data_IF_853358681593
#
_entry.id   IF_853358681593
#
_cell.length_a   1.000
_cell.length_b   1.000
_cell.length_c   1.000
_cell.angle_alpha   90.00
_cell.angle_beta   90.00
_cell.angle_gamma   90.00
#
_symmetry.space_group_name_H-M   'P 1'
#
loop_
_entity.id
_entity.type
_entity.pdbx_description
1 polymer ?
#
# COMPACT_ATOMS: atom_id res chain seq x y z
N UNK A 1 37.97 54.09 2.05
CA UNK A 1 36.61 53.44 1.49
C UNK A 1 36.77 51.75 2.12
N UNK A 2 37.69 50.98 3.26
CA UNK A 2 37.80 50.08 4.21
C UNK A 2 36.66 50.06 5.19
N UNK A 3 36.28 50.87 5.60
CA UNK A 3 35.33 50.78 6.74
C UNK A 3 33.67 50.26 6.12
N UNK A 4 32.96 51.35 5.14
CA UNK A 4 32.10 50.85 4.23
C UNK A 4 32.04 49.78 3.96
N UNK A 5 33.42 49.23 3.39
CA UNK A 5 33.22 47.71 2.67
C UNK A 5 33.10 46.87 3.75
N UNK A 6 33.55 47.04 5.12
CA UNK A 6 33.32 46.04 6.20
C UNK A 6 32.02 45.91 6.75
N UNK A 7 30.90 47.43 6.79
CA UNK A 7 29.83 47.43 6.95
C UNK A 7 28.91 47.10 6.31
N UNK A 8 28.82 47.00 4.99
CA UNK A 8 28.28 46.03 4.14
C UNK A 8 28.31 44.64 4.09
N UNK A 9 29.05 44.36 4.33
CA UNK A 9 29.68 42.75 4.12
C UNK A 9 28.79 42.38 5.65
N UNK A 10 29.22 43.36 6.81
CA UNK A 10 28.30 42.82 8.02
C UNK A 10 26.77 42.73 8.01
N UNK A 11 25.99 44.11 7.33
CA UNK A 11 24.96 43.73 6.93
C UNK A 11 24.37 42.38 5.99
N UNK A 12 24.81 42.56 5.25
CA UNK A 12 24.70 40.93 3.79
C UNK A 12 24.92 39.59 4.97
N UNK A 13 26.14 39.63 5.71
CA UNK A 13 25.98 38.73 6.47
C UNK A 13 24.77 38.32 7.79
N UNK A 14 24.35 39.56 8.14
CA UNK A 14 23.19 39.54 9.26
C UNK A 14 21.75 39.24 8.63
N UNK A 15 21.95 39.57 7.21
CA UNK A 15 20.33 39.33 6.01
C UNK A 15 20.28 37.81 5.70
N UNK A 16 21.77 37.04 5.35
CA UNK A 16 21.71 35.65 5.17
C UNK A 16 21.33 34.80 6.53
N UNK A 17 21.56 35.30 7.88
CA UNK A 17 21.35 34.93 8.58
C UNK A 17 19.84 34.64 8.95
N UNK A 18 19.09 35.81 8.52
CA UNK A 18 18.06 35.80 9.07
C UNK A 18 17.26 35.57 8.20
N UNK A 19 17.41 35.15 7.05
CA UNK A 19 16.59 34.38 5.66
C UNK A 19 16.92 32.58 6.05
N UNK A 20 18.24 32.51 6.24
CA UNK A 20 18.21 31.12 7.05
C UNK A 20 17.77 30.57 8.10
N UNK A 21 17.80 31.67 9.08
CA UNK A 21 16.99 31.17 10.71
C UNK A 21 15.08 30.94 9.71
N UNK A 22 14.80 31.77 8.87
CA UNK A 22 13.47 32.06 8.71
C UNK A 22 13.09 30.61 7.97
N UNK A 23 13.94 30.67 6.92
CA UNK A 23 13.86 28.87 6.70
C UNK A 23 13.75 27.69 7.28
N UNK A 24 14.91 27.81 8.08
CA UNK A 24 15.02 26.53 8.93
C UNK A 24 13.65 26.00 10.06
N UNK A 25 13.43 27.53 10.65
CA UNK A 25 12.41 27.46 11.43
C UNK A 25 10.93 27.21 10.65
N UNK A 26 10.58 27.85 9.22
CA UNK A 26 9.66 27.77 8.25
C UNK A 26 9.28 26.03 8.29
N UNK A 27 10.48 25.19 7.60
CA UNK A 27 10.15 23.72 7.72
C UNK A 27 10.38 23.16 9.28
N UNK A 28 10.82 23.20 10.22
CA UNK A 28 10.95 22.71 11.82
C UNK A 28 8.97 22.97 11.72
N UNK A 29 8.28 24.42 11.35
CA UNK A 29 7.25 24.15 11.89
C UNK A 29 6.06 23.61 10.97
N UNK A 30 6.35 23.06 9.75
CA UNK A 30 5.80 22.69 8.96
C UNK A 30 5.62 20.94 9.29
N UNK A 31 7.13 20.73 9.31
CA UNK A 31 7.02 18.96 10.15
C UNK A 31 6.45 19.17 10.83
N UNK A 32 6.38 20.03 12.06
CA UNK A 32 5.76 19.60 13.36
C UNK A 32 4.44 19.65 13.38
N UNK A 33 3.70 20.38 12.30
CA UNK A 33 2.27 20.92 11.83
C UNK A 33 1.97 19.18 11.26
N UNK A 34 2.66 19.39 10.46
CA UNK A 34 2.71 17.33 9.45
C UNK A 34 2.60 16.15 10.33
N UNK A 35 4.02 16.14 11.42
CA UNK A 35 3.79 15.26 12.53
C UNK A 35 2.42 15.33 13.22
N UNK A 36 1.91 16.68 13.79
CA UNK A 36 0.41 16.45 15.00
C UNK A 36 -0.49 16.20 14.36
N UNK A 37 -0.86 16.36 12.36
CA UNK A 37 -2.04 16.23 11.61
C UNK A 37 -2.10 14.63 11.72
N UNK A 38 -1.06 13.75 11.71
CA UNK A 38 -0.44 12.64 11.19
C UNK A 38 -0.71 12.00 12.68
N UNK A 39 -0.55 12.69 13.98
CA UNK A 39 -0.66 12.36 15.14
C UNK A 39 -2.26 12.27 15.47
N UNK A 40 -3.01 13.16 14.97
CA UNK A 40 -4.63 13.19 15.10
C UNK A 40 -5.04 12.21 14.48
N UNK A 41 -4.47 11.72 13.33
CA UNK A 41 -5.39 11.45 12.57
C UNK A 41 -5.20 10.16 13.12
N UNK A 42 -4.15 9.17 13.23
CA UNK A 42 -3.66 8.36 14.18
C UNK A 42 -4.11 7.59 15.16
N UNK A 43 -4.68 8.59 16.16
CA UNK A 43 -5.29 8.95 17.42
C UNK A 43 -6.44 8.39 17.25
N UNK A 44 -7.37 9.65 16.48
CA UNK A 44 -8.93 9.36 15.28
C UNK A 44 -8.95 7.53 15.24
N UNK A 45 -8.22 7.14 14.39
CA UNK A 45 -8.01 5.78 13.86
C UNK A 45 -7.92 4.94 14.67
N UNK A 46 -7.45 5.30 15.59
CA UNK A 46 -7.03 4.58 16.67
C UNK A 46 -8.25 4.04 17.53
N UNK A 47 -8.91 5.37 18.03
CA UNK A 47 -10.28 5.08 18.77
C UNK A 47 -11.31 4.75 17.94
N UNK A 48 -11.32 4.99 16.24
CA UNK A 48 -12.28 4.07 15.47
C UNK A 48 -11.89 2.28 15.59
N UNK A 49 -11.04 2.14 15.53
CA UNK A 49 -10.14 0.95 15.43
C UNK A 49 -10.76 0.05 16.55
N UNK A 50 -10.71 0.49 18.12
CA UNK A 50 -10.90 -0.12 18.93
C UNK A 50 -12.40 -0.36 19.09
N UNK A 51 -13.67 0.50 18.48
CA UNK A 51 -14.70 0.53 18.81
C UNK A 51 -15.22 -0.14 17.48
N UNK A 52 -14.85 -0.57 16.40
CA UNK A 52 -14.58 -1.18 15.40
C UNK A 52 -14.26 -2.42 15.05
N UNK A 53 -13.67 -3.01 16.04
CA UNK A 53 -13.37 -4.48 16.33
C UNK A 53 -14.70 -5.51 16.78
N UNK A 54 -15.17 -4.82 17.81
CA UNK A 54 -16.36 -5.26 18.50
C UNK A 54 -17.78 -5.54 17.25
N UNK A 55 -18.00 -4.00 16.96
CA UNK A 55 -18.49 -3.98 15.45
C UNK A 55 -18.60 -4.94 14.09
N UNK A 56 -16.98 -5.63 14.00
CA UNK A 56 -16.80 -5.74 12.56
C UNK A 56 -17.33 -7.87 13.01
N UNK A 57 -17.29 -7.93 14.19
CA UNK A 57 -17.41 -9.42 14.87
C UNK A 57 -19.22 -9.32 14.22
N UNK A 58 -19.63 -8.42 14.79
CA UNK A 58 -21.39 -8.50 14.56
C UNK A 58 -22.07 -8.24 13.17
N UNK A 59 -21.01 -7.29 12.17
CA UNK A 59 -21.48 -7.41 11.31
C UNK A 59 -20.98 -8.53 10.53
N UNK A 60 -19.45 -9.13 10.70
CA UNK A 60 -19.34 -10.41 9.65
C UNK A 60 -20.62 -11.81 9.69
N UNK A 61 -20.72 -11.91 10.85
CA UNK A 61 -21.75 -12.88 11.19
C UNK A 61 -22.99 -12.76 10.43
N UNK A 62 -23.87 -11.63 9.99
CA UNK A 62 -24.84 -11.37 9.61
C UNK A 62 -24.65 -11.22 7.94
N UNK A 63 -23.44 -11.27 7.29
CA UNK A 63 -22.88 -11.26 6.21
C UNK A 63 -22.60 -12.59 5.83
N UNK A 64 -21.88 -13.58 6.51
CA UNK A 64 -21.72 -14.54 6.52
C UNK A 64 -23.08 -16.03 6.44
N UNK A 65 -24.24 -15.45 6.79
CA UNK A 65 -25.36 -15.72 7.41
C UNK A 65 -26.14 -15.65 5.95
N UNK A 66 -26.03 -14.38 5.43
CA UNK A 66 -26.37 -14.37 4.01
C UNK A 66 -26.10 -14.95 2.80
N UNK A 67 -24.63 -15.01 2.75
CA UNK A 67 -23.69 -15.83 1.90
C UNK A 67 -24.06 -16.93 2.16
N UNK A 68 -24.85 -17.78 3.48
CA UNK A 68 -25.10 -18.81 3.50
C UNK A 68 -26.33 -19.04 2.74
N UNK A 69 -27.00 -18.26 3.21
CA UNK A 69 -28.98 -18.46 2.17
C UNK A 69 -28.99 -18.13 1.08
N UNK A 70 -27.52 -17.37 0.33
CA UNK A 70 -27.55 -16.75 -1.01
C UNK A 70 -27.33 -18.33 -1.50
N UNK A 71 -26.47 -18.91 -0.88
CA UNK A 71 -25.89 -20.55 -1.64
C UNK A 71 -26.79 -21.65 -1.42
N UNK A 72 -27.40 -21.92 -0.01
CA UNK A 72 -28.64 -22.51 -0.27
C UNK A 72 -29.86 -22.73 -0.91
N UNK A 73 -29.99 -20.81 -1.21
CA UNK A 73 -31.42 -20.80 -2.31
C UNK A 73 -30.94 -20.78 -4.00
N UNK A 74 -29.49 -21.09 -4.10
CA UNK A 74 -28.46 -21.29 -5.54
C UNK A 74 -28.82 -22.64 -5.56
N UNK A 75 -28.46 -23.79 -4.35
CA UNK A 75 -28.73 -25.04 -4.82
C UNK A 75 -30.04 -25.43 -4.95
N UNK A 76 -31.04 -24.64 -3.93
CA UNK A 76 -32.71 -24.97 -3.95
C UNK A 76 -33.30 -25.02 -5.22
N UNK A 77 -32.68 -24.12 -6.17
CA UNK A 77 -33.51 -23.69 -7.54
C UNK A 77 -32.73 -25.22 -8.62
N UNK A 78 -31.94 -25.81 -8.03
CA UNK A 78 -31.78 -26.40 -9.31
C UNK A 78 -32.81 -27.88 -8.98
N UNK A 79 -33.21 -27.55 -7.64
CA UNK A 79 -34.16 -28.69 -7.26
C UNK A 79 -35.90 -28.48 -7.97
N UNK A 80 -35.84 -26.69 -8.38
CA UNK A 80 -37.09 -26.27 -8.47
C UNK A 80 -38.12 -27.49 -9.94
N UNK A 81 -39.27 -27.84 -9.81
CA UNK A 81 -40.05 -27.99 -10.91
C UNK A 81 -40.42 -26.43 -11.61
N UNK A 82 -39.40 -25.67 -12.18
CA UNK A 82 -39.72 -24.75 -12.73
C UNK A 82 -39.23 -24.64 -14.55
N UNK A 83 -39.34 -24.18 -15.09
CA UNK A 83 -38.84 -23.47 -16.55
C UNK A 83 -37.59 -23.05 -16.34
N UNK A 84 -36.80 -24.02 -17.54
CA UNK A 84 -35.26 -23.95 -16.91
C UNK A 84 -34.56 -22.52 -17.31
N UNK A 85 -35.31 -21.53 -18.14
CA UNK A 85 -35.32 -19.92 -18.22
C UNK A 85 -35.50 -19.44 -16.93
N UNK A 86 -36.20 -19.69 -15.90
CA UNK A 86 -36.45 -19.65 -14.66
C UNK A 86 -35.62 -19.74 -13.47
N UNK A 87 -34.96 -20.93 -13.74
CA UNK A 87 -34.19 -21.79 -12.68
C UNK A 87 -32.72 -21.16 -13.00
N UNK A 88 -32.25 -20.68 -14.51
CA UNK A 88 -31.12 -20.21 -14.90
C UNK A 88 -31.51 -17.92 -14.18
N UNK A 89 -32.43 -17.74 -14.12
CA UNK A 89 -32.60 -16.27 -13.97
C UNK A 89 -32.72 -16.34 -12.01
N UNK A 90 -32.81 -17.20 -11.19
CA UNK A 90 -32.72 -17.64 -10.21
C UNK A 90 -31.24 -18.05 -9.54
N UNK A 91 -30.66 -18.60 -10.41
CA UNK A 91 -29.19 -18.93 -9.85
C UNK A 91 -28.59 -17.73 -10.33
N UNK A 92 -28.23 -16.72 -11.34
CA UNK A 92 -27.71 -15.48 -11.73
C UNK A 92 -28.17 -14.87 -10.31
N UNK A 93 -29.30 -14.57 -10.15
CA UNK A 93 -29.72 -13.87 -9.02
C UNK A 93 -28.73 -14.06 -7.29
N UNK A 94 -29.30 -15.28 -7.31
CA UNK A 94 -27.80 -15.85 -5.65
C UNK A 94 -26.62 -16.13 -5.95
N UNK A 95 -26.16 -16.42 -7.69
CA UNK A 95 -24.70 -15.89 -7.60
C UNK A 95 -24.37 -14.73 -7.21
N UNK A 96 -25.09 -13.51 -8.00
CA UNK A 96 -25.00 -11.67 -7.73
C UNK A 96 -25.17 -11.62 -5.97
N UNK A 97 -25.77 -12.30 -4.87
CA UNK A 97 -26.09 -11.42 -4.31
C UNK A 97 -24.61 -12.70 -3.32
N UNK A 98 -24.46 -13.64 -3.73
CA UNK A 98 -22.70 -14.44 -3.05
C UNK A 98 -21.81 -13.21 -3.25
N UNK A 99 -21.66 -12.92 -4.67
CA UNK A 99 -20.17 -11.94 -4.90
C UNK A 99 -20.09 -10.47 -4.05
N UNK A 100 -21.70 -10.08 -4.36
CA UNK A 100 -21.65 -8.46 -3.47
C UNK A 100 -21.41 -8.64 -1.79
N UNK A 101 -22.06 -10.20 -1.11
CA UNK A 101 -21.69 -10.18 0.45
C UNK A 101 -20.02 -10.49 0.31
N UNK A 102 -19.22 -11.09 -0.51
CA UNK A 102 -18.37 -11.21 -0.40
C UNK A 102 -17.40 -9.99 -0.54
N UNK A 103 -17.86 -9.41 -1.78
CA UNK A 103 -17.29 -7.52 -1.65
C UNK A 103 -17.48 -6.99 -0.43
N UNK A 104 -18.72 -7.36 0.34
CA UNK A 104 -19.09 -6.31 1.66
C UNK A 104 -17.84 -6.89 2.12
N UNK A 105 -17.47 -8.16 2.50
CA UNK A 105 -16.77 -8.90 3.52
C UNK A 105 -15.38 -8.41 3.10
N UNK A 106 -14.80 -8.07 2.08
CA UNK A 106 -13.57 -7.60 2.18
C UNK A 106 -13.32 -6.04 2.30
N UNK A 107 -14.28 -5.29 2.10
CA UNK A 107 -14.20 -3.98 2.13
C UNK A 107 -14.06 -3.71 4.01
N UNK A 108 -14.83 -4.52 4.84
CA UNK A 108 -14.41 -4.75 5.69
C UNK A 108 -13.68 -4.94 6.77
N UNK A 109 -13.09 -6.07 6.22
CA UNK A 109 -11.57 -6.74 6.29
C UNK A 109 -10.61 -5.54 5.89
N UNK A 110 -10.41 -5.05 5.09
CA UNK A 110 -9.59 -4.01 4.72
C UNK A 110 -9.97 -2.84 5.69
N UNK A 111 -11.16 -2.33 5.82
CA UNK A 111 -11.19 -1.26 7.24
C UNK A 111 -10.72 -1.83 8.16
N UNK A 112 -10.92 -2.75 9.22
CA UNK A 112 -10.66 -3.42 9.66
C UNK A 112 -9.23 -3.14 9.93
N UNK A 113 -8.18 -3.72 8.95
CA UNK A 113 -6.64 -4.01 8.67
C UNK A 113 -6.71 -2.14 8.74
N UNK A 114 -6.49 -1.60 8.07
CA UNK A 114 -6.65 0.01 8.16
C UNK A 114 -6.89 0.80 9.34
N UNK A 115 -7.95 0.62 10.14
CA UNK A 115 -8.29 1.11 11.18
C UNK A 115 -7.64 0.32 12.56
N UNK A 116 -7.16 -0.67 12.38
CA UNK A 116 -6.64 -1.33 13.47
C UNK A 116 -5.59 -0.92 13.82
N UNK A 117 -5.40 -1.09 15.42
CA UNK A 117 -4.35 -1.32 16.43
C UNK A 117 -2.62 -1.67 15.44
N UNK A 118 -1.42 -1.29 15.01
CA UNK A 118 -0.68 -1.59 14.34
C UNK A 118 0.42 -1.77 15.79
N UNK A 119 0.41 -2.82 16.04
CA UNK A 119 1.45 -3.54 16.69
C UNK A 119 2.56 -4.27 15.80
N UNK A 120 3.90 -3.39 15.52
CA UNK A 120 4.74 -4.02 15.27
C UNK A 120 5.49 -4.64 15.94
N UNK A 121 6.57 -5.99 15.36
CA UNK A 121 7.07 -6.53 16.27
C UNK A 121 8.26 -6.48 15.71
N UNK A 122 8.99 -6.24 14.96
CA UNK A 122 10.27 -6.01 14.05
C UNK A 122 11.62 -6.35 15.01
N UNK A 123 11.95 -6.87 14.35
CA UNK A 123 13.07 -8.16 14.44
C UNK A 123 14.24 -7.87 13.14
N UNK A 124 15.75 -8.27 13.11
CA UNK A 124 16.94 -8.31 12.18
C UNK A 124 15.96 -9.53 11.01
N UNK A 125 15.83 -9.15 9.88
CA UNK A 125 15.69 -10.37 9.07
C UNK A 125 16.57 -9.49 7.67
N UNK A 126 16.29 -10.69 6.83
CA UNK A 126 17.10 -10.31 5.84
C UNK A 126 15.41 -10.56 4.80
N UNK A 127 15.95 -8.98 4.00
CA UNK A 127 15.21 -8.55 3.10
C UNK A 127 15.01 -9.22 1.95
N UNK A 128 15.88 -9.88 1.32
CA UNK A 128 15.97 -10.79 -0.10
C UNK A 128 15.24 -11.66 0.28
N UNK A 129 15.38 -12.55 1.30
CA UNK A 129 14.77 -13.61 1.75
C UNK A 129 12.94 -13.43 1.95
N UNK A 130 12.28 -12.24 2.57
CA UNK A 130 11.52 -12.39 2.67
C UNK A 130 10.65 -11.82 1.57
N UNK A 131 11.17 -11.51 -0.03
CA UNK A 131 10.95 -11.06 -0.68
C UNK A 131 11.08 -12.67 -1.68
N UNK A 132 11.83 -13.23 -1.47
CA UNK A 132 11.77 -14.44 -2.43
C UNK A 132 10.82 -15.23 -1.55
N UNK A 133 10.34 -15.66 -0.45
CA UNK A 133 8.86 -15.95 -0.09
C UNK A 133 7.77 -15.44 -0.26
N UNK A 134 7.99 -13.85 -0.93
CA UNK A 134 6.80 -13.25 -1.38
C UNK A 134 6.84 -13.76 -3.12
N UNK A 135 7.54 -13.88 -3.60
CA UNK A 135 7.80 -14.22 -5.01
C UNK A 135 6.96 -15.83 -4.78
N UNK A 136 7.57 -16.73 -3.73
CA UNK A 136 6.75 -18.46 -4.06
C UNK A 136 5.98 -17.88 -4.03
N UNK A 137 5.28 -17.49 -2.73
CA UNK A 137 3.79 -17.44 -2.44
C UNK A 137 2.60 -16.78 -3.06
N UNK A 138 3.23 -15.62 -3.66
CA UNK A 138 2.44 -14.85 -5.18
C UNK A 138 2.77 -15.70 -6.79
N UNK A 139 3.47 -16.61 -6.94
CA UNK A 139 3.74 -17.22 -8.35
C UNK A 139 2.33 -17.78 -9.16
N UNK A 140 1.59 -18.35 -8.20
CA UNK A 140 0.52 -19.30 -8.61
C UNK A 140 -0.70 -18.16 -9.15
N UNK A 141 -0.80 -16.89 -8.50
CA UNK A 141 -1.49 -16.56 -8.83
C UNK A 141 -1.25 -15.26 -9.58
N UNK A 142 -0.03 -14.79 -9.75
CA UNK A 142 0.63 -14.04 -10.80
C UNK A 142 -0.14 -14.36 -12.09
N UNK A 143 0.51 -16.35 -12.54
CA UNK A 143 0.48 -16.97 -13.43
C UNK A 143 -1.15 -17.19 -14.06
N UNK A 144 -2.02 -17.22 -12.83
CA UNK A 144 -3.60 -17.41 -13.13
C UNK A 144 -4.47 -16.23 -13.85
N UNK A 145 -3.49 -15.04 -13.64
CA UNK A 145 -4.04 -13.66 -14.02
C UNK A 145 -3.37 -13.28 -15.50
N UNK A 146 -2.36 -14.39 -15.93
CA UNK A 146 -1.62 -13.70 -16.94
C UNK A 146 -0.18 -12.94 -16.78
N UNK A 147 0.09 -12.96 -15.55
CA UNK A 147 1.41 -11.87 -15.23
C UNK A 147 2.45 -12.60 -15.03
N UNK A 148 3.79 -12.57 -15.57
CA UNK A 148 5.09 -12.67 -15.70
C UNK A 148 5.52 -12.32 -14.42
N UNK A 149 5.48 -13.10 -13.23
CA UNK A 149 6.00 -12.59 -12.16
C UNK A 149 7.61 -12.74 -12.08
N UNK A 150 9.01 -11.69 -11.38
CA UNK A 150 10.69 -12.27 -11.67
C UNK A 150 10.47 -11.50 -10.15
N UNK A 151 12.22 -12.11 -10.08
CA UNK A 151 12.70 -11.69 -9.25
C UNK A 151 14.10 -11.24 -9.48
N UNK A 152 14.88 -10.30 -8.85
CA UNK A 152 16.14 -9.42 -9.21
C UNK A 152 16.90 -8.79 -7.97
N UNK A 153 16.88 -10.31 -7.13
CA UNK A 153 17.70 -10.53 -5.37
C UNK A 153 18.99 -9.40 -5.45
N UNK A 154 19.73 -8.71 -4.87
CA UNK A 154 20.44 -8.56 -4.29
C UNK A 154 21.65 -9.50 -4.13
N UNK A 155 22.70 -9.14 -4.34
CA UNK A 155 24.10 -10.81 -4.37
C UNK A 155 24.06 -11.20 -2.58
N UNK A 156 23.97 -9.76 -2.12
CA UNK A 156 24.54 -10.63 -0.46
C UNK A 156 22.98 -10.03 0.72
N UNK A 157 23.14 -10.49 1.69
CA UNK A 157 22.02 -10.06 2.68
C UNK A 157 21.63 -8.67 3.11
N UNK A 158 20.31 -8.79 2.96
CA UNK A 158 20.30 -6.72 3.53
C UNK A 158 19.62 -7.03 4.38
N UNK A 159 19.86 -7.03 5.73
CA UNK A 159 19.70 -6.90 6.71
C UNK A 159 19.02 -5.88 7.37
N UNK A 160 17.60 -5.83 7.95
CA UNK A 160 16.99 -4.95 8.43
C UNK A 160 16.08 -5.20 9.25
N UNK A 161 15.71 -3.73 10.48
CA UNK A 161 14.72 -4.26 11.61
C UNK A 161 13.33 -3.98 11.13
N UNK A 162 12.84 -5.30 10.90
CA UNK A 162 11.78 -5.67 10.09
C UNK A 162 10.99 -6.58 10.70
N UNK A 163 9.34 -6.35 10.67
CA UNK A 163 8.24 -7.13 11.08
C UNK A 163 7.90 -8.09 9.99
N UNK A 164 8.38 -9.42 9.73
CA UNK A 164 8.39 -9.89 8.36
C UNK A 164 7.01 -10.30 7.62
N UNK A 165 5.86 -10.33 8.63
CA UNK A 165 4.16 -10.68 8.47
C UNK A 165 3.92 -9.35 8.08
N UNK A 166 3.83 -7.92 8.46
CA UNK A 166 3.40 -7.21 8.47
C UNK A 166 4.40 -6.23 7.10
N UNK A 167 5.56 -6.71 6.74
CA UNK A 167 5.95 -6.30 5.57
C UNK A 167 5.77 -7.54 4.15
N UNK A 168 4.95 -8.29 4.69
CA UNK A 168 4.52 -9.44 3.15
C UNK A 168 3.26 -8.67 2.92
N UNK A 169 2.44 -8.37 4.11
CA UNK A 169 1.30 -7.69 4.01
C UNK A 169 1.49 -6.43 2.95
N UNK A 170 2.34 -5.62 3.57
CA UNK A 170 2.22 -4.22 2.66
C UNK A 170 2.83 -4.80 1.45
N UNK A 171 3.88 -5.23 1.14
CA UNK A 171 4.14 -5.78 -0.63
C UNK A 171 3.18 -6.37 -1.14
N UNK A 172 2.50 -7.17 -0.26
CA UNK A 172 1.52 -7.96 -1.42
C UNK A 172 0.09 -6.55 -1.61
N UNK A 173 -0.13 -6.18 -1.11
CA UNK A 173 -1.21 -4.72 -1.41
C UNK A 173 -0.49 -3.93 -2.42
N UNK A 174 1.17 -3.92 -2.56
CA UNK A 174 1.47 -3.69 -3.88
C UNK A 174 1.43 -4.15 -4.90
N UNK A 175 1.78 -5.65 -4.49
CA UNK A 175 1.37 -6.77 -5.67
C UNK A 175 0.02 -6.63 -6.27
N UNK A 176 -0.81 -6.81 -5.61
CA UNK A 176 -2.20 -7.24 -6.11
C UNK A 176 -2.55 -5.85 -6.92
N UNK A 177 -2.44 -4.46 -6.19
CA UNK A 177 -2.26 -3.43 -6.68
C UNK A 177 -1.75 -3.38 -8.03
N UNK A 178 -0.57 -3.88 -8.07
CA UNK A 178 0.39 -3.85 -9.87
C UNK A 178 -1.16 -5.01 -10.99
N UNK A 179 -0.85 -5.74 -9.85
CA UNK A 179 -2.01 -7.20 -10.92
C UNK A 179 -3.02 -6.43 -11.06
N UNK A 180 -3.89 -5.93 -10.50
CA UNK A 180 -5.22 -5.44 -10.89
C UNK A 180 -4.88 -4.07 -11.96
N UNK A 181 -3.91 -3.62 -12.15
CA UNK A 181 -3.75 -2.27 -12.34
C UNK A 181 -3.79 -3.24 -14.13
N UNK A 182 -2.59 -3.82 -14.18
CA UNK A 182 -2.58 -4.66 -15.47
C UNK A 182 -3.36 -5.26 -15.58
N UNK A 183 -4.62 -5.81 -15.26
CA UNK A 183 -5.15 -6.83 -15.75
C UNK A 183 -6.47 -5.98 -16.50
N UNK A 184 -6.42 -4.53 -15.60
CA UNK A 184 -7.84 -3.52 -16.63
C UNK A 184 -6.97 -2.80 -17.67
N UNK A 185 -5.77 -2.83 -17.96
CA UNK A 185 -5.02 -2.09 -18.97
C UNK A 185 -5.44 -3.02 -20.38
N UNK A 186 -6.07 -2.44 -21.12
CA UNK A 186 -6.40 -3.19 -22.75
C UNK A 186 -5.16 -3.27 -23.46
N UNK A 187 -4.11 -2.95 -23.27
CA UNK A 187 -2.80 -3.04 -24.07
C UNK A 187 -2.45 -4.29 -24.29
N UNK A 188 -1.83 -4.45 -25.27
CA UNK A 188 -1.34 -5.81 -25.60
C UNK A 188 -0.03 -5.82 -25.44
N UNK A 189 0.65 -5.27 -24.13
CA UNK A 189 2.05 -5.30 -23.76
C UNK A 189 2.15 -6.63 -22.82
N UNK A 190 3.21 -7.29 -22.80
CA UNK A 190 3.41 -8.29 -21.77
C UNK A 190 3.47 -7.61 -20.36
N UNK A 191 2.65 -8.40 -19.76
CA UNK A 191 2.31 -8.03 -17.95
C UNK A 191 3.46 -8.40 -17.26
N UNK A 192 4.38 -7.63 -17.02
CA UNK A 192 5.57 -8.05 -15.94
C UNK A 192 5.10 -7.33 -14.62
N UNK A 193 5.19 -8.14 -13.53
CA UNK A 193 5.39 -7.58 -11.97
C UNK A 193 7.10 -8.58 -11.70
N UNK A 194 7.80 -6.70 -11.32
CA UNK A 194 9.28 -7.33 -10.80
C UNK A 194 9.54 -6.99 -9.38
N UNK A 195 9.85 -8.12 -8.34
CA UNK A 195 10.48 -7.54 -6.82
C UNK A 195 11.85 -7.63 -7.02
N UNK A 196 12.42 -6.47 -7.10
CA UNK A 196 13.63 -6.13 -7.06
C UNK A 196 14.39 -5.69 -5.60
N UNK A 197 15.60 -6.34 -5.14
CA UNK A 197 16.51 -5.50 -4.16
C UNK A 197 17.94 -5.44 -4.16
N UNK A 198 17.78 -4.36 -3.74
CA UNK A 198 19.34 -3.61 -3.94
C UNK A 198 20.02 -2.75 -2.52
N UNK A 199 21.00 -2.44 -2.66
CA UNK A 199 21.60 -2.04 -1.42
C UNK A 199 22.13 -0.44 -1.91
N UNK A 200 21.70 0.50 -1.30
CA UNK A 200 21.71 1.87 -1.56
C UNK A 200 22.10 2.97 -0.46
N UNK A 201 21.94 4.48 -0.59
CA UNK A 201 22.73 5.11 0.48
C UNK A 201 21.16 6.04 0.36
N UNK A 202 21.31 6.81 1.50
CA UNK A 202 19.78 7.71 1.49
C UNK A 202 21.07 9.22 0.99
N UNK A 203 19.95 10.40 1.55
CA UNK A 203 20.29 11.64 1.03
C UNK A 203 21.32 12.07 2.08
N UNK A 204 21.59 11.32 3.66
CA UNK A 204 22.19 11.65 4.48
C UNK A 204 23.80 10.76 4.58
N UNK A 205 23.83 9.93 4.00
CA UNK A 205 24.77 8.82 3.44
C UNK A 205 24.62 7.48 3.97
N UNK A 206 23.71 7.37 4.88
CA UNK A 206 23.52 5.86 4.99
C UNK A 206 23.12 5.24 4.72
N UNK A 207 23.97 3.45 4.66
CA UNK A 207 23.54 2.38 4.02
C UNK A 207 21.63 2.36 4.37
N UNK A 208 21.32 1.84 3.22
CA UNK A 208 20.07 1.71 3.03
C UNK A 208 19.61 0.35 1.88
N UNK A 209 19.01 -0.94 2.39
CA UNK A 209 18.09 -1.54 1.76
C UNK A 209 16.76 -1.21 1.03
N UNK A 210 16.82 -1.44 -0.39
CA UNK A 210 15.87 -0.95 -1.20
C UNK A 210 14.90 -2.36 -1.71
N UNK A 211 13.36 -2.15 -1.91
CA UNK A 211 12.87 -2.99 -2.53
C UNK A 211 11.72 -2.52 -3.28
N UNK A 212 11.87 -3.17 -4.67
CA UNK A 212 10.89 -2.25 -5.87
C UNK A 212 9.94 -3.34 -6.15
N UNK A 213 8.96 -2.42 -6.79
CA UNK A 213 8.10 -3.65 -6.84
C UNK A 213 7.29 -2.90 -8.06
N UNK A 214 7.51 -3.34 -9.41
CA UNK A 214 8.01 -2.42 -10.38
C UNK A 214 6.27 -3.39 -11.41
N UNK A 215 6.25 -2.76 -11.72
CA UNK A 215 4.95 -3.23 -12.61
C UNK A 215 4.79 -2.57 -14.12
N UNK A 216 4.69 -3.51 -15.52
CA UNK A 216 4.21 -2.90 -16.28
C UNK A 216 3.11 -2.48 -16.81
N UNK A 217 2.09 -1.74 -16.17
CA UNK A 217 0.83 -1.36 -16.13
C UNK A 217 0.50 -0.23 -16.82
N UNK A 218 -0.43 0.52 -16.53
CA UNK A 218 -0.91 1.48 -17.45
C UNK A 218 -0.06 3.41 -16.60
N UNK A 219 0.50 2.93 -16.15
CA UNK A 219 1.17 4.06 -14.51
C UNK A 219 0.15 4.67 -14.02
N UNK A 220 0.47 5.94 -13.36
CA UNK A 220 0.19 6.92 -12.41
C UNK A 220 -0.01 8.11 -13.17
N UNK A 221 -0.70 9.21 -13.18
CA UNK A 221 -1.01 10.28 -13.75
C UNK A 221 -0.22 11.35 -12.65
N UNK A 222 0.45 12.40 -12.81
CA UNK A 222 1.51 12.82 -12.46
C UNK A 222 0.60 13.86 -11.15
N UNK A 223 -0.76 14.27 -11.31
CA UNK A 223 -1.79 14.83 -10.41
C UNK A 223 -2.17 13.64 -9.47
N UNK A 224 -2.55 12.50 -9.70
CA UNK A 224 -2.90 11.49 -8.45
C UNK A 224 -1.94 11.02 -7.99
N UNK A 225 -1.16 11.21 -8.31
CA UNK A 225 0.57 10.09 -7.34
C UNK A 225 0.13 10.72 -5.58
N UNK A 226 -0.01 11.89 -5.47
CA UNK A 226 -0.27 12.19 -4.08
C UNK A 226 -1.35 11.76 -3.22
N UNK A 227 -2.32 11.57 -3.96
CA UNK A 227 -3.60 10.90 -3.74
C UNK A 227 -3.94 9.81 -3.84
N UNK A 228 -3.07 9.05 -4.18
CA UNK A 228 -3.22 7.00 -4.35
C UNK A 228 -2.63 6.53 -3.00
N UNK A 229 -2.66 7.30 -2.28
CA UNK A 229 -1.89 7.14 -0.68
C UNK A 229 -2.83 7.70 0.40
N UNK A 230 -4.16 8.32 -0.06
CA UNK A 230 -4.97 9.13 0.60
C UNK A 230 -5.71 7.67 1.04
N UNK A 231 -6.86 7.69 1.92
CA UNK A 231 -7.73 6.45 2.41
C UNK A 231 -8.90 6.77 1.60
N UNK A 232 -9.64 5.83 0.69
CA UNK A 232 -10.78 5.68 0.01
C UNK A 232 -10.22 6.56 -1.54
N UNK A 233 -9.14 6.77 -1.92
CA UNK A 233 -8.95 7.32 -3.57
C UNK A 233 -8.95 5.92 -3.92
N UNK A 234 -9.62 5.30 -4.99
CA UNK A 234 -9.60 4.38 -5.74
C UNK A 234 -10.39 4.85 -7.39
N UNK A 235 -9.98 4.10 -8.52
CA UNK A 235 -10.34 4.05 -9.72
C UNK A 235 -11.23 2.85 -10.16
N UNK A 236 -10.89 1.60 -9.31
CA UNK A 236 -11.36 1.11 -9.09
C UNK A 236 -13.30 0.31 -8.92
N UNK A 237 -13.97 -0.42 -9.90
CA UNK A 237 -14.93 -0.19 -9.02
C UNK A 237 -15.41 -0.89 -8.27
N UNK A 238 -14.09 -2.25 -7.93
CA UNK A 238 -14.08 -2.94 -6.80
C UNK A 238 -13.44 -2.98 -5.41
N UNK A 239 -12.26 -1.71 -6.03
CA UNK A 239 -11.08 -1.33 -5.10
C UNK A 239 -12.00 -0.75 -3.83
N UNK A 240 -11.70 -0.93 -2.60
CA UNK A 240 -11.73 -0.16 -1.28
C UNK A 240 -10.90 1.18 -0.96
N UNK A 241 -9.31 1.54 -1.68
CA UNK A 241 -9.13 2.84 -2.03
C UNK A 241 -8.22 2.40 -0.50
N UNK A 242 -8.14 1.44 0.49
CA UNK A 242 -6.99 1.04 1.39
C UNK A 242 -6.33 0.20 1.58
N UNK A 243 -5.73 -0.55 0.34
CA UNK A 243 -4.69 -0.73 0.49
C UNK A 243 -3.24 -0.40 0.22
N UNK A 244 -3.14 0.27 -0.76
CA UNK A 244 -1.85 1.40 -0.55
C UNK A 244 -1.68 2.38 0.47
N UNK A 245 -2.59 2.96 1.34
CA UNK A 245 -2.80 3.74 2.51
C UNK A 245 -2.23 2.55 3.73
N UNK A 246 -2.70 1.28 3.71
CA UNK A 246 -2.20 0.46 4.85
C UNK A 246 -0.93 -0.15 4.36
N UNK A 247 -0.53 -0.41 2.83
CA UNK A 247 1.14 -0.51 3.31
C UNK A 247 2.30 0.52 3.59
N UNK A 248 1.62 2.02 3.24
CA UNK A 248 2.43 3.34 3.38
C UNK A 248 2.69 3.03 5.34
N UNK A 249 1.42 2.69 5.76
CA UNK A 249 1.04 2.70 7.02
C UNK A 249 2.16 1.67 7.83
N UNK A 250 2.24 0.95 7.34
CA UNK A 250 3.18 -0.70 7.46
C UNK A 250 4.34 -0.06 7.49
N UNK A 251 4.93 0.12 6.61
CA UNK A 251 5.96 0.72 6.30
C UNK A 251 6.45 1.59 7.14
N UNK A 252 5.93 2.56 7.47
CA UNK A 252 6.19 4.20 7.77
C UNK A 252 6.68 3.59 9.40
N UNK A 253 5.28 2.64 9.95
CA UNK A 253 5.80 2.11 11.15
C UNK A 253 7.22 1.42 11.99
N UNK A 254 7.39 0.89 10.74
CA UNK A 254 8.50 0.26 10.93
C UNK A 254 9.78 0.53 10.84
N UNK A 255 10.18 2.21 10.65
CA UNK A 255 10.39 3.29 10.78
C UNK A 255 11.41 3.21 9.04
N UNK A 256 10.61 2.84 7.60
CA UNK A 256 10.77 2.55 6.53
C UNK A 256 10.31 4.11 5.71
N UNK A 257 10.55 3.75 4.48
CA UNK A 257 9.42 4.63 3.88
C UNK A 257 9.43 4.54 2.09
N UNK A 258 8.40 4.96 2.06
CA UNK A 258 7.58 4.16 0.38
C UNK A 258 7.59 5.37 -0.83
N UNK A 259 8.16 5.46 -1.61
CA UNK A 259 8.69 6.54 -2.66
C UNK A 259 7.60 5.45 -3.81
N UNK A 260 7.32 6.53 -5.08
CA UNK A 260 6.33 6.04 -6.22
C UNK A 260 7.11 7.00 -7.29
N UNK A 261 7.70 5.98 -8.37
CA UNK A 261 7.89 6.93 -9.40
C UNK A 261 7.12 6.22 -10.74
N UNK A 262 6.46 6.84 -11.17
CA UNK A 262 5.51 6.08 -12.28
C UNK A 262 4.74 7.56 -13.47
N UNK A 263 5.30 6.40 -14.56
CA UNK A 263 5.28 7.34 -15.87
C UNK A 263 3.76 6.77 -16.37
N UNK A 264 2.84 7.46 -17.15
CA UNK A 264 1.43 7.20 -17.70
C UNK A 264 1.93 6.57 -19.09
N UNK A 265 1.51 4.95 -19.12
CA UNK A 265 2.02 4.26 -20.30
C UNK A 265 3.25 3.38 -19.98
N UNK A 266 4.21 3.78 -19.29
CA UNK A 266 5.75 2.94 -18.41
C UNK A 266 5.17 2.23 -17.28
N UNK A 267 4.39 2.42 -16.55
CA UNK A 267 4.33 1.48 -15.05
C UNK A 267 4.46 2.34 -14.42
N UNK A 268 4.73 1.08 -13.21
CA UNK A 268 4.62 2.27 -11.52
C UNK A 268 6.03 1.11 -11.25
N UNK A 269 6.72 1.70 -9.99
CA UNK A 269 7.79 1.23 -8.97
C UNK A 269 7.35 1.91 -8.01
N UNK A 270 6.77 0.94 -7.16
CA UNK A 270 7.06 1.23 -5.55
C UNK A 270 8.36 1.07 -5.10
N UNK A 271 8.98 1.98 -4.02
CA UNK A 271 10.30 1.74 -4.03
C UNK A 271 9.87 1.93 -2.09
N UNK A 272 10.28 0.63 -1.37
CA UNK A 272 10.18 0.64 0.02
C UNK A 272 11.88 0.83 0.13
N UNK A 273 12.09 1.27 1.22
CA UNK A 273 13.54 1.95 1.53
C UNK A 273 13.69 1.43 3.60
N UNK A 274 14.48 0.64 3.80
CA UNK A 274 14.52 0.32 5.04
C UNK A 274 16.26 1.16 5.12
N UNK A 275 16.52 1.19 6.87
CA UNK A 275 18.09 1.41 6.96
C UNK A 275 18.54 0.13 7.06
N UNK A 276 20.14 -0.19 6.81
CA UNK A 276 20.87 -1.70 6.46
C UNK A 276 20.77 -0.99 8.25
N UNK A 277 21.05 -2.83 8.98
CA UNK A 277 21.98 -3.13 9.98
C UNK A 277 23.32 -2.84 9.82
N UNK A 278 24.05 -2.50 10.70
CA UNK A 278 25.34 -2.71 10.83
C UNK A 278 25.63 -3.92 11.14
N UNK A 279 26.75 -4.72 9.96
CA UNK A 279 27.33 -5.95 10.18
C UNK A 279 27.85 -6.77 11.47
#
# INVERSE_FOLDING_TARGET
MTALAFVLGAIAGVIVALVASRWVIGRSVARARAAERRARTAERLAELGSMTRGLAHEIRNPLSTIALNAQLVGEGVEDLEAPEEEKRSLSRRAESLSREVERLRGILEDFLEFAGELRIDAAPADLNRVTDELVDFYLPQANAQGVRLRDDLAKTPLRCQIDTPHLKQAVLNLMLNATQAMGADESERERELILRTEQGVDTDRIPVARLHVIDTGPGIPEDKRDAIFRPYVTTKAAGTGLGLPTARRIIEAMGGRIDLHSEPGAGTDFTITFPLLDS
#
